data_IF_689215639651
#
_entry.id   IF_689215639651
#
_cell.length_a   1.000
_cell.length_b   1.000
_cell.length_c   1.000
_cell.angle_alpha   90.00
_cell.angle_beta   90.00
_cell.angle_gamma   90.00
#
_symmetry.space_group_name_H-M   'P 1'
#
loop_
_entity.id
_entity.type
_entity.pdbx_description
1 polymer ?
#
# COMPACT_ATOMS: atom_id res chain seq x y z
N UNK A 1 -12.21 17.01 56.43
CA UNK A 1 -12.21 18.19 55.22
C UNK A 1 -11.09 17.68 54.44
N UNK A 2 -11.28 16.77 53.39
CA UNK A 2 -10.25 16.38 52.45
C UNK A 2 -11.47 15.76 51.36
N UNK A 3 -11.25 17.18 50.35
CA UNK A 3 -11.72 17.52 49.40
C UNK A 3 -10.64 17.07 48.44
N UNK A 4 -10.55 15.76 48.03
CA UNK A 4 -10.01 15.43 46.67
C UNK A 4 -10.41 15.44 45.35
N UNK A 5 -10.55 16.37 44.41
CA UNK A 5 -11.50 16.50 43.63
C UNK A 5 -10.95 15.90 42.41
N UNK A 6 -11.46 14.64 42.04
CA UNK A 6 -12.07 13.88 41.27
C UNK A 6 -11.73 14.82 39.75
N UNK A 7 -10.44 14.84 39.05
CA UNK A 7 -10.46 15.24 37.55
C UNK A 7 -10.78 14.22 37.07
N UNK A 8 -12.50 14.05 36.53
CA UNK A 8 -13.03 13.31 35.55
C UNK A 8 -12.90 13.66 34.11
N UNK A 9 -11.73 12.93 33.26
CA UNK A 9 -11.72 13.28 32.57
C UNK A 9 -13.00 12.47 31.56
N UNK A 10 -13.68 13.42 31.51
CA UNK A 10 -14.95 12.86 30.51
C UNK A 10 -14.54 12.35 28.81
N UNK A 11 -14.24 11.42 28.41
CA UNK A 11 -13.75 10.67 27.36
C UNK A 11 -14.97 11.57 26.72
N UNK A 12 -14.16 12.21 25.83
CA UNK A 12 -15.35 12.61 24.59
C UNK A 12 -15.74 11.37 23.70
N UNK A 13 -16.80 11.13 23.78
CA UNK A 13 -16.93 9.91 22.92
C UNK A 13 -16.98 10.72 21.84
N UNK A 14 -15.95 10.84 20.98
CA UNK A 14 -15.70 11.09 19.15
C UNK A 14 -16.90 10.36 18.70
N UNK A 15 -18.57 10.76 18.86
CA UNK A 15 -18.99 10.52 17.40
C UNK A 15 -18.22 9.19 16.23
N UNK A 16 -18.48 7.89 15.57
CA UNK A 16 -17.92 7.41 14.67
C UNK A 16 -18.70 6.76 13.95
N UNK A 17 -18.78 7.06 12.31
CA UNK A 17 -19.76 7.17 11.67
C UNK A 17 -19.99 5.53 11.60
N UNK A 18 -20.81 4.70 10.70
CA UNK A 18 -20.74 3.00 10.68
C UNK A 18 -19.65 2.99 9.58
N UNK A 19 -19.73 3.64 8.60
CA UNK A 19 -18.65 3.72 7.36
C UNK A 19 -17.76 4.35 6.81
N UNK A 20 -16.62 4.22 6.39
CA UNK A 20 -15.90 5.07 5.64
C UNK A 20 -15.61 4.70 4.64
N UNK A 21 -15.76 5.33 3.94
CA UNK A 21 -15.60 4.50 2.16
C UNK A 21 -14.22 5.45 1.39
N UNK A 22 -12.83 5.32 1.32
CA UNK A 22 -11.72 5.66 1.72
C UNK A 22 -11.09 5.62 -0.28
N UNK A 23 -11.09 6.26 -1.01
CA UNK A 23 -11.09 6.41 -2.52
C UNK A 23 -9.66 7.29 -2.73
N UNK A 24 -8.21 6.66 -3.28
CA UNK A 24 -7.07 6.71 -3.38
C UNK A 24 -7.76 7.55 -5.05
N UNK A 25 -6.94 8.83 -5.21
CA UNK A 25 -7.33 9.35 -6.94
C UNK A 25 -6.31 10.24 -7.33
N UNK A 26 -6.06 9.67 -8.36
CA UNK A 26 -4.96 10.32 -9.77
C UNK A 26 -5.27 10.32 -11.01
N UNK A 27 -5.67 12.15 -11.46
CA UNK A 27 -6.09 12.17 -12.66
C UNK A 27 -7.13 11.55 -13.11
N UNK A 28 -8.32 11.71 -12.12
CA UNK A 28 -9.59 10.84 -12.69
C UNK A 28 -10.82 11.94 -12.36
N UNK A 29 -10.26 12.97 -12.86
CA UNK A 29 -11.66 14.16 -12.95
C UNK A 29 -12.73 14.02 -13.57
N UNK A 30 -12.89 13.24 -14.62
CA UNK A 30 -13.85 12.70 -15.81
C UNK A 30 -14.60 11.49 -14.73
N UNK A 31 -14.48 10.59 -14.09
CA UNK A 31 -14.91 9.81 -13.00
C UNK A 31 -15.43 10.12 -12.43
N UNK A 32 -14.91 11.34 -11.37
CA UNK A 32 -15.63 11.74 -9.81
C UNK A 32 -16.46 11.88 -9.08
N UNK A 33 -17.58 12.59 -10.43
CA UNK A 33 -18.96 12.83 -9.95
C UNK A 33 -19.90 11.38 -9.96
N UNK A 34 -19.64 10.81 -11.16
CA UNK A 34 -20.21 9.47 -11.62
C UNK A 34 -20.05 8.46 -10.09
N UNK A 35 -18.34 8.91 -9.59
CA UNK A 35 -18.08 7.73 -8.65
C UNK A 35 -18.83 8.04 -7.38
N UNK A 36 -18.74 9.38 -7.38
CA UNK A 36 -19.56 10.18 -5.90
C UNK A 36 -21.15 10.01 -5.87
N UNK A 37 -21.89 9.98 -7.01
CA UNK A 37 -23.05 9.71 -6.86
C UNK A 37 -23.40 8.21 -6.65
N UNK A 38 -22.64 7.19 -7.34
CA UNK A 38 -22.55 5.83 -6.60
C UNK A 38 -22.29 4.71 -5.46
N UNK A 39 -21.19 5.73 -5.21
CA UNK A 39 -20.68 5.76 -3.67
C UNK A 39 -21.53 6.61 -2.83
N UNK A 40 -21.93 7.18 -2.51
CA UNK A 40 -22.85 7.71 -1.88
C UNK A 40 -24.48 6.85 -2.16
N UNK A 41 -25.01 6.85 -2.99
CA UNK A 41 -25.67 5.70 -3.23
C UNK A 41 -25.66 3.90 -2.58
N UNK A 42 -24.39 3.59 -2.91
CA UNK A 42 -24.41 2.46 -2.37
C UNK A 42 -24.26 2.38 -0.70
N UNK A 43 -23.76 3.60 0.02
CA UNK A 43 -23.49 3.74 1.47
C UNK A 43 -24.90 4.40 2.14
N UNK A 44 -25.66 4.74 1.34
CA UNK A 44 -26.66 5.76 2.08
C UNK A 44 -27.61 3.82 2.01
N UNK A 45 -27.45 3.48 1.07
CA UNK A 45 -28.47 2.05 1.28
C UNK A 45 -27.63 1.32 2.25
N UNK A 46 -26.58 1.13 2.15
CA UNK A 46 -25.91 0.23 3.46
C UNK A 46 -25.87 0.88 4.97
N UNK A 47 -26.27 1.98 5.16
CA UNK A 47 -26.13 2.16 6.51
C UNK A 47 -26.73 3.92 6.86
N UNK A 48 -27.62 4.13 5.59
CA UNK A 48 -28.33 5.51 5.64
C UNK A 48 -27.38 6.73 6.05
N UNK A 49 -27.31 7.79 6.12
CA UNK A 49 -26.97 8.95 6.66
C UNK A 49 -25.32 8.82 7.48
N UNK A 50 -25.31 7.47 7.89
CA UNK A 50 -24.32 7.07 8.84
C UNK A 50 -23.13 7.03 7.92
N UNK A 51 -22.42 7.53 7.27
CA UNK A 51 -21.07 6.75 6.44
C UNK A 51 -20.47 8.69 5.91
N UNK A 52 -19.60 8.00 5.82
CA UNK A 52 -17.90 9.26 5.07
C UNK A 52 -17.74 9.02 3.62
N UNK A 53 -17.24 9.70 3.12
CA UNK A 53 -16.45 9.73 1.96
C UNK A 53 -15.46 10.65 1.82
N UNK A 54 -13.48 9.56 1.82
CA UNK A 54 -12.74 10.24 2.01
C UNK A 54 -12.07 10.17 0.35
N UNK A 55 -12.41 11.26 -0.30
CA UNK A 55 -11.38 10.67 -1.52
C UNK A 55 -9.98 11.60 -1.04
N UNK A 56 -8.66 10.44 -1.48
CA UNK A 56 -7.34 11.19 -1.62
C UNK A 56 -6.84 11.66 -3.30
N UNK A 57 -6.56 12.93 -3.05
CA UNK A 57 -5.77 13.54 -4.43
C UNK A 57 -4.28 13.28 -4.24
N UNK A 58 -3.87 12.63 -4.80
CA UNK A 58 -2.27 12.11 -5.27
C UNK A 58 -1.12 13.19 -6.16
N UNK A 59 -1.97 14.54 -5.87
CA UNK A 59 -1.15 15.13 -6.59
C UNK A 59 -1.46 14.95 -7.82
N UNK A 60 -2.77 14.90 -8.33
CA UNK A 60 -3.14 15.07 -9.83
C UNK A 60 -2.39 16.41 -10.22
N UNK A 61 -2.82 16.23 -11.81
CA UNK A 61 -2.54 17.00 -13.02
C UNK A 61 -3.42 18.05 -13.80
N UNK A 62 -4.77 17.15 -13.66
CA UNK A 62 -5.67 17.63 -13.97
C UNK A 62 -6.69 18.45 -13.38
N UNK A 63 -7.82 18.52 -13.48
CA UNK A 63 -9.33 19.20 -12.32
C UNK A 63 -9.97 18.54 -11.60
N UNK A 64 -9.10 17.07 -11.07
CA UNK A 64 -9.42 16.28 -10.39
C UNK A 64 -9.77 16.81 -9.17
N UNK A 65 -8.40 17.84 -8.37
CA UNK A 65 -8.67 18.81 -7.01
C UNK A 65 -9.86 19.32 -7.30
N UNK A 66 -9.92 20.03 -8.07
CA UNK A 66 -11.12 21.44 -8.31
C UNK A 66 -12.52 20.32 -8.44
N UNK A 67 -12.67 19.21 -8.54
CA UNK A 67 -14.04 18.37 -8.73
C UNK A 67 -14.16 18.01 -7.14
N UNK A 68 -13.33 17.39 -6.55
CA UNK A 68 -13.10 16.87 -5.08
C UNK A 68 -13.55 18.02 -4.39
N UNK A 69 -13.10 19.51 -4.55
CA UNK A 69 -13.59 20.43 -3.35
C UNK A 69 -15.34 21.01 -4.05
N UNK A 70 -15.62 20.86 -5.01
CA UNK A 70 -17.11 21.17 -5.67
C UNK A 70 -18.00 20.14 -5.13
N UNK A 71 -17.61 18.31 -5.00
CA UNK A 71 -18.23 17.71 -3.98
C UNK A 71 -18.61 17.98 -2.98
N UNK A 72 -16.70 18.37 -2.28
CA UNK A 72 -17.31 18.24 -0.51
C UNK A 72 -17.80 19.83 -0.15
N UNK A 73 -17.92 20.66 -0.41
CA UNK A 73 -18.51 21.68 -0.60
C UNK A 73 -20.56 21.65 -0.90
N UNK A 74 -20.56 20.70 -1.52
CA UNK A 74 -22.27 19.97 -2.26
C UNK A 74 -22.18 18.77 -0.58
N UNK A 75 -21.74 18.10 -0.66
CA UNK A 75 -21.82 17.36 0.92
C UNK A 75 -21.15 17.06 1.82
N UNK A 76 -22.01 17.24 2.74
CA UNK A 76 -21.44 17.23 4.00
C UNK A 76 -20.28 16.15 4.46
N UNK A 77 -20.60 15.03 4.01
CA UNK A 77 -20.15 13.73 4.50
C UNK A 77 -19.02 13.16 3.29
N UNK A 78 -18.77 14.56 2.51
CA UNK A 78 -17.34 14.14 1.79
C UNK A 78 -16.53 14.68 2.32
N UNK A 79 -14.95 13.89 2.79
CA UNK A 79 -13.83 15.15 2.79
C UNK A 79 -12.89 14.70 1.35
N UNK A 80 -11.91 15.32 1.11
CA UNK A 80 -11.45 15.84 0.43
C UNK A 80 -9.53 15.96 0.79
N UNK A 81 -9.08 14.95 0.84
CA UNK A 81 -7.90 15.24 1.15
C UNK A 81 -6.91 15.82 -0.26
N UNK A 82 -5.84 16.58 -0.28
CA UNK A 82 -4.71 16.97 -1.08
C UNK A 82 -3.27 17.02 -0.77
N UNK A 83 -2.88 15.66 -1.48
CA UNK A 83 -1.58 15.75 -1.49
C UNK A 83 -0.50 16.53 -1.38
N UNK A 84 0.80 17.02 -1.25
CA UNK A 84 1.45 18.00 -1.60
C UNK A 84 2.41 17.47 -2.99
N UNK A 85 2.52 16.84 -3.39
CA UNK A 85 2.55 15.75 -4.91
C UNK A 85 2.30 14.52 -4.57
N UNK A 86 2.44 13.69 -5.82
CA UNK A 86 2.42 12.31 -6.32
C UNK A 86 3.17 11.61 -5.33
N UNK A 87 2.76 10.88 -4.49
CA UNK A 87 3.21 10.04 -3.37
C UNK A 87 3.34 8.18 -4.00
N UNK A 88 2.08 8.00 -4.63
CA UNK A 88 2.04 7.02 -4.87
C UNK A 88 0.66 6.05 -4.28
N UNK A 89 0.31 5.72 -5.16
CA UNK A 89 -1.54 4.98 -4.82
C UNK A 89 -1.11 4.59 -3.36
N UNK A 90 -0.34 3.51 -2.93
CA UNK A 90 -0.35 2.61 -1.59
C UNK A 90 -0.50 4.03 -0.15
N UNK A 91 0.47 4.93 -0.62
CA UNK A 91 1.00 6.11 0.16
C UNK A 91 -0.74 7.38 0.27
N UNK A 92 -1.16 7.14 -1.25
CA UNK A 92 -1.98 7.86 -0.61
C UNK A 92 -3.41 6.75 -0.58
N UNK A 93 -3.34 5.93 -0.28
CA UNK A 93 -4.65 4.92 0.00
C UNK A 93 -4.27 5.20 1.68
N UNK A 94 -2.70 5.47 1.97
CA UNK A 94 -2.52 5.01 3.56
C UNK A 94 -3.20 6.71 4.15
N UNK A 95 -3.15 7.46 3.59
CA UNK A 95 -3.35 8.68 3.92
C UNK A 95 -4.89 8.80 4.60
N UNK A 96 -5.53 8.78 3.29
CA UNK A 96 -6.83 8.09 3.86
C UNK A 96 -7.56 7.58 4.68
N UNK A 97 -6.87 6.11 4.78
CA UNK A 97 -6.70 5.83 6.12
C UNK A 97 -6.42 5.82 7.44
N UNK A 98 -5.66 6.69 7.67
CA UNK A 98 -5.65 7.24 8.21
C UNK A 98 -6.58 8.49 9.22
N UNK A 99 -6.90 9.18 8.27
CA UNK A 99 -8.14 9.46 8.56
C UNK A 99 -9.19 9.77 8.21
N UNK A 100 -9.75 8.55 8.44
CA UNK A 100 -10.93 8.03 8.04
C UNK A 100 -11.29 8.00 9.38
N UNK A 101 -12.65 7.61 9.97
CA UNK A 101 -12.95 8.00 11.15
C UNK A 101 -14.20 6.52 11.34
N UNK A 102 -14.74 6.25 10.67
CA UNK A 102 -15.48 5.34 10.45
C UNK A 102 -15.60 3.45 11.02
N UNK A 103 -16.43 2.93 11.67
CA UNK A 103 -15.89 1.91 12.31
C UNK A 103 -16.25 0.43 11.32
N UNK A 104 -16.45 0.51 10.03
CA UNK A 104 -16.24 -0.34 9.02
C UNK A 104 -15.71 0.97 7.97
N UNK A 105 -14.57 0.28 6.65
CA UNK A 105 -13.73 1.02 6.22
C UNK A 105 -14.04 0.16 5.08
N UNK A 106 -14.45 0.80 3.50
CA UNK A 106 -14.38 0.55 2.31
C UNK A 106 -13.30 0.80 1.67
N UNK A 107 -12.84 0.25 1.11
CA UNK A 107 -11.39 0.79 -0.13
C UNK A 107 -11.84 0.22 -1.50
N UNK A 108 -12.11 1.11 -2.10
CA UNK A 108 -12.31 1.24 -3.51
C UNK A 108 -11.30 1.82 -4.43
N UNK A 109 -11.22 1.83 -5.78
CA UNK A 109 -10.69 2.61 -6.43
C UNK A 109 -11.45 3.13 -7.25
N UNK A 110 -10.56 4.64 -7.70
CA UNK A 110 -11.74 5.67 -8.29
C UNK A 110 -11.63 5.05 -10.32
N UNK A 111 -11.37 4.46 -10.43
CA UNK A 111 -11.74 3.68 -11.60
C UNK A 111 -12.94 2.89 -12.54
N UNK A 112 -13.82 3.03 -11.09
CA UNK A 112 -15.07 2.67 -11.42
C UNK A 112 -14.98 1.42 -12.04
N UNK A 113 -14.17 0.23 -11.69
CA UNK A 113 -14.42 -1.06 -12.12
C UNK A 113 -14.85 -1.83 -11.05
N UNK A 114 -14.96 -1.21 -9.69
CA UNK A 114 -14.55 -2.27 -8.18
C UNK A 114 -16.49 -1.45 -8.28
N UNK A 115 -17.47 -2.30 -8.30
CA UNK A 115 -18.74 -2.17 -7.86
C UNK A 115 -19.23 -1.81 -6.59
N UNK A 116 -19.24 -0.50 -6.40
CA UNK A 116 -19.82 0.15 -5.08
C UNK A 116 -21.18 -0.52 -4.30
N UNK A 117 -21.76 -0.98 -4.82
CA UNK A 117 -23.02 -1.60 -4.69
C UNK A 117 -22.97 -3.14 -4.31
N UNK A 118 -22.09 -3.69 -4.30
CA UNK A 118 -21.59 -4.81 -3.60
C UNK A 118 -21.45 -4.70 -2.14
N UNK A 119 -21.27 -3.42 -1.41
CA UNK A 119 -20.73 -2.83 0.10
C UNK A 119 -21.87 -4.00 0.22
N UNK A 120 -23.53 -3.59 0.53
CA UNK A 120 -24.35 -4.37 1.19
C UNK A 120 -24.32 -5.86 1.48
N UNK A 121 -23.87 -6.55 0.74
CA UNK A 121 -23.44 -7.87 0.35
C UNK A 121 -21.94 -7.57 1.16
N UNK A 122 -21.11 -7.36 1.00
CA UNK A 122 -19.81 -7.62 1.96
C UNK A 122 -19.95 -7.60 3.11
N UNK A 123 -21.52 -6.55 3.57
CA UNK A 123 -21.34 -6.03 4.90
C UNK A 123 -22.10 -7.51 6.18
N UNK A 124 -23.12 -7.85 4.64
CA UNK A 124 -23.53 -9.20 5.39
C UNK A 124 -22.57 -10.54 5.38
N UNK A 125 -21.86 -10.73 4.45
CA UNK A 125 -20.82 -11.84 4.81
C UNK A 125 -19.66 -10.95 5.55
N UNK A 126 -19.54 -10.08 6.00
CA UNK A 126 -18.74 -9.55 6.91
C UNK A 126 -19.42 -10.10 8.46
N UNK A 127 -20.28 -10.17 8.88
CA UNK A 127 -21.71 -9.97 9.50
C UNK A 127 -21.64 -11.97 10.25
N UNK A 128 -22.22 -12.67 9.06
CA UNK A 128 -22.42 -13.71 9.24
C UNK A 128 -21.28 -14.58 9.30
N UNK A 129 -20.06 -14.71 9.09
CA UNK A 129 -18.40 -15.04 9.05
C UNK A 129 -18.25 -14.27 10.07
N UNK A 130 -18.39 -13.29 10.56
CA UNK A 130 -17.81 -12.62 12.28
C UNK A 130 -16.41 -12.44 11.61
N UNK A 131 -16.19 -12.02 10.57
CA UNK A 131 -14.76 -11.36 9.85
C UNK A 131 -14.56 -9.90 9.81
N UNK A 132 -12.63 -9.91 10.26
CA UNK A 132 -12.65 -8.66 10.26
C UNK A 132 -11.82 -7.47 8.76
N UNK A 133 -12.41 -9.30 7.74
CA UNK A 133 -11.64 -8.41 7.01
C UNK A 133 -12.63 -9.08 5.16
N UNK A 134 -12.94 -8.30 4.31
CA UNK A 134 -13.90 -8.84 3.43
C UNK A 134 -12.82 -8.42 2.33
N UNK A 135 -12.62 -9.31 1.39
CA UNK A 135 -11.42 -9.15 0.45
C UNK A 135 -12.33 -9.34 -1.03
N UNK A 136 -12.41 -8.71 -2.22
CA UNK A 136 -13.14 -8.57 -3.42
C UNK A 136 -11.90 -9.87 -4.01
N UNK A 137 -12.52 -10.93 -4.63
CA UNK A 137 -12.06 -11.42 -5.33
C UNK A 137 -12.64 -11.93 -6.70
N UNK A 138 -11.30 -11.77 -7.49
CA UNK A 138 -11.98 -11.62 -9.44
C UNK A 138 -12.49 -13.52 -9.94
N UNK A 139 -13.97 -13.74 -10.31
CA UNK A 139 -14.28 -14.62 -10.55
C UNK A 139 -13.84 -15.14 -11.56
N UNK A 140 -13.57 -14.17 -12.69
CA UNK A 140 -12.50 -14.69 -13.77
C UNK A 140 -11.88 -12.88 -14.78
N UNK A 141 -10.49 -14.02 -15.34
CA UNK A 141 -9.73 -12.91 -16.07
C UNK A 141 -9.73 -13.19 -17.20
N UNK A 142 -10.72 -12.31 -17.86
CA UNK A 142 -11.04 -12.46 -19.15
C UNK A 142 -10.42 -11.33 -20.05
N UNK A 143 -9.70 -12.09 -21.30
CA UNK A 143 -8.60 -10.84 -22.13
C UNK A 143 -6.79 -11.52 -22.01
N UNK A 144 -6.78 -12.42 -21.07
CA UNK A 144 -5.29 -12.81 -20.42
C UNK A 144 -4.64 -13.67 -21.65
N UNK A 145 -3.29 -13.64 -22.40
CA UNK A 145 -2.88 -14.44 -22.82
C UNK A 145 -2.27 -15.95 -22.03
N UNK A 146 -1.88 -16.44 -22.25
CA UNK A 146 -1.78 -18.11 -21.80
C UNK A 146 -0.27 -18.07 -20.94
N UNK A 147 0.23 -16.72 -21.90
CA UNK A 147 1.66 -16.72 -21.10
C UNK A 147 1.55 -15.97 -20.24
N UNK A 148 1.02 -14.91 -20.13
CA UNK A 148 0.71 -13.97 -19.15
C UNK A 148 -0.12 -14.55 -17.87
N UNK A 149 -0.83 -15.78 -18.21
CA UNK A 149 -1.16 -16.42 -17.17
C UNK A 149 -0.02 -17.18 -16.20
N UNK A 150 0.80 -17.68 -17.33
CA UNK A 150 1.65 -19.00 -16.66
C UNK A 150 2.78 -17.90 -15.95
N UNK A 151 3.11 -16.96 -16.49
CA UNK A 151 4.27 -16.23 -15.74
C UNK A 151 3.81 -15.33 -14.29
N UNK A 152 2.39 -15.11 -14.48
CA UNK A 152 1.56 -14.74 -12.66
C UNK A 152 1.30 -16.04 -12.25
N UNK A 153 1.21 -17.09 -12.69
CA UNK A 153 0.99 -17.87 -11.41
C UNK A 153 2.36 -18.71 -10.91
N UNK A 154 3.20 -18.55 -12.05
CA UNK A 154 4.97 -18.49 -11.57
C UNK A 154 5.21 -18.16 -10.67
N UNK A 155 5.14 -16.21 -10.78
CA UNK A 155 5.62 -15.65 -9.89
C UNK A 155 4.67 -15.57 -8.13
N UNK A 156 3.45 -15.50 -8.17
CA UNK A 156 2.73 -16.44 -7.19
C UNK A 156 3.19 -17.43 -6.30
N UNK A 157 3.82 -18.48 -7.38
CA UNK A 157 4.06 -19.49 -6.39
C UNK A 157 5.61 -19.48 -5.97
N UNK A 158 6.49 -18.58 -6.65
CA UNK A 158 8.20 -18.20 -6.04
C UNK A 158 7.60 -17.38 -4.60
N UNK A 159 6.32 -16.76 -4.73
CA UNK A 159 6.20 -15.76 -3.36
C UNK A 159 5.56 -16.52 -2.25
N UNK A 160 4.57 -17.15 -2.47
CA UNK A 160 4.10 -17.89 -1.85
C UNK A 160 5.08 -18.90 -1.12
N UNK A 161 6.24 -18.97 -1.58
CA UNK A 161 7.11 -19.67 -1.27
C UNK A 161 8.14 -19.34 -0.20
N UNK A 162 8.22 -17.91 -0.97
CA UNK A 162 9.33 -17.03 -0.19
C UNK A 162 8.63 -15.99 0.65
N UNK A 163 7.54 -16.02 0.93
CA UNK A 163 7.03 -14.41 1.73
C UNK A 163 6.54 -15.94 3.10
N UNK A 164 6.85 -15.59 4.38
CA UNK A 164 6.33 -16.27 5.55
C UNK A 164 4.68 -15.72 5.45
N UNK A 165 4.11 -15.44 4.73
CA UNK A 165 2.73 -14.81 5.00
C UNK A 165 2.01 -15.09 3.71
N UNK A 166 0.72 -16.03 3.63
CA UNK A 166 0.06 -16.24 2.53
C UNK A 166 -0.62 -14.83 1.94
N UNK A 167 -0.50 -14.28 1.14
CA UNK A 167 -0.52 -13.25 0.62
C UNK A 167 -2.15 -13.91 -0.85
N UNK A 168 -3.49 -13.31 -0.42
CA UNK A 168 -4.21 -13.64 -1.39
C UNK A 168 -4.02 -13.50 -2.79
N UNK A 169 -4.27 -14.52 -3.47
CA UNK A 169 -4.18 -14.10 -4.98
C UNK A 169 -5.25 -13.45 -5.79
N UNK A 170 -5.13 -12.79 -6.66
CA UNK A 170 -6.43 -12.21 -7.31
C UNK A 170 -6.88 -11.36 -7.12
N UNK A 171 -6.78 -10.48 -6.00
CA UNK A 171 -7.12 -9.52 -5.69
C UNK A 171 -6.40 -8.42 -5.50
N UNK A 172 -7.98 -6.92 -5.74
CA UNK A 172 -7.38 -5.70 -5.90
C UNK A 172 -7.45 -5.17 -4.05
N UNK A 173 -7.27 -3.93 -4.18
CA UNK A 173 -7.60 -2.95 -3.11
C UNK A 173 -9.12 -2.90 -2.30
N UNK A 174 -9.88 -3.66 -3.22
CA UNK A 174 -11.24 -3.71 -2.97
C UNK A 174 -11.50 -4.38 -2.21
N UNK A 175 -11.72 -3.53 -0.77
CA UNK A 175 -12.26 -4.69 0.54
C UNK A 175 -12.75 -4.12 1.70
N UNK A 176 -13.57 -4.53 2.26
CA UNK A 176 -14.50 -4.04 3.47
C UNK A 176 -13.11 -4.66 4.44
N UNK A 177 -12.82 -3.40 5.51
CA UNK A 177 -12.46 -3.92 7.04
C UNK A 177 -13.12 -3.40 8.18
N UNK A 178 -13.06 -4.01 9.27
CA UNK A 178 -13.31 -3.78 10.53
C UNK A 178 -12.41 -2.50 11.14
N UNK A 179 -12.84 -1.86 11.95
CA UNK A 179 -11.76 -0.94 12.68
C UNK A 179 -10.81 -1.41 12.98
N UNK A 180 -10.69 -2.65 14.06
CA UNK A 180 -9.67 -2.98 14.89
C UNK A 180 -8.81 -3.91 13.61
N UNK A 181 -9.54 -4.00 12.72
CA UNK A 181 -8.18 -4.70 11.40
C UNK A 181 -7.49 -3.39 11.08
N UNK A 182 -8.11 -2.16 11.02
CA UNK A 182 -8.04 -1.26 10.27
C UNK A 182 -6.14 -0.31 11.32
N UNK A 183 -7.24 -0.31 12.59
CA UNK A 183 -6.20 -0.01 13.63
C UNK A 183 -4.84 -0.81 13.83
N UNK A 184 -4.70 -1.62 13.72
CA UNK A 184 -3.79 -2.84 13.76
C UNK A 184 -2.57 -2.79 12.42
N UNK A 185 -3.89 -2.76 10.70
CA UNK A 185 -2.97 -2.32 10.22
C UNK A 185 -2.00 -0.94 10.20
N UNK A 186 -2.43 0.46 10.80
CA UNK A 186 -1.99 1.65 10.81
C UNK A 186 -0.68 1.61 12.04
N UNK A 187 -0.92 0.43 12.99
CA UNK A 187 -0.14 0.15 14.39
C UNK A 187 1.34 -0.01 13.30
N UNK A 188 1.62 -0.64 12.23
CA UNK A 188 2.38 -1.14 11.67
C UNK A 188 3.37 0.17 10.85
N UNK A 189 4.81 0.21 10.91
CA UNK A 189 5.54 1.51 11.10
C UNK A 189 6.35 1.32 9.62
N UNK A 190 6.31 0.44 9.34
CA UNK A 190 6.52 0.19 7.55
C UNK A 190 6.48 1.53 6.79
N UNK A 191 7.91 1.85 6.09
CA UNK A 191 7.21 2.83 5.16
C UNK A 191 7.14 2.31 3.84
N UNK A 192 7.26 1.26 3.38
CA UNK A 192 7.36 0.46 1.92
C UNK A 192 6.41 0.26 2.36
N UNK A 193 4.70 0.67 1.81
CA UNK A 193 3.61 0.29 2.43
C UNK A 193 3.03 -0.43 1.29
N UNK A 194 2.58 -1.53 1.43
CA UNK A 194 2.18 -2.63 0.67
C UNK A 194 0.87 -3.57 0.96
N UNK A 195 -0.37 -2.36 0.95
CA UNK A 195 -1.59 -2.85 2.14
C UNK A 195 -1.53 -4.05 1.92
N UNK A 196 -2.32 -4.57 0.33
CA UNK A 196 -2.80 -5.98 0.63
C UNK A 196 -1.49 -7.09 1.15
N UNK A 197 -0.09 -7.01 1.23
CA UNK A 197 0.61 -8.07 2.03
C UNK A 197 0.58 -7.28 3.86
N UNK A 198 0.33 -6.37 4.13
CA UNK A 198 0.11 -5.92 5.53
C UNK A 198 -1.42 -6.12 6.08
N UNK A 199 -1.89 -6.25 5.34
CA UNK A 199 -3.48 -6.71 5.29
C UNK A 199 -3.57 -8.41 5.60
N UNK A 200 -2.47 -9.28 5.02
CA UNK A 200 -2.64 -10.32 5.01
C UNK A 200 -1.92 -10.86 6.71
N UNK A 201 -0.65 -10.13 6.99
CA UNK A 201 0.33 -10.30 8.33
C UNK A 201 -0.66 -9.99 9.60
N UNK A 202 -1.17 -9.09 9.74
CA UNK A 202 -2.08 -8.50 10.35
C UNK A 202 -2.72 -10.05 10.80
N UNK A 203 -3.43 -10.84 10.03
CA UNK A 203 -3.81 -11.92 10.86
C UNK A 203 -5.06 -12.00 10.82
N UNK A 204 -6.04 -11.50 10.93
CA UNK A 204 -7.24 -11.76 11.45
C UNK A 204 -8.05 -12.06 10.59
N UNK A 205 -9.27 -12.57 11.04
CA UNK A 205 -10.04 -13.23 10.37
C UNK A 205 -11.19 -12.91 9.01
N UNK A 206 -10.36 -13.30 7.78
CA UNK A 206 -10.34 -12.44 6.46
C UNK A 206 -10.95 -13.65 5.49
N UNK A 207 -12.17 -13.16 4.50
CA UNK A 207 -12.91 -13.82 3.82
C UNK A 207 -12.74 -13.28 2.55
N UNK A 208 -12.88 -14.58 1.48
CA UNK A 208 -12.88 -13.83 0.34
C UNK A 208 -14.03 -13.58 -0.36
N UNK A 209 -14.95 -12.52 -1.06
CA UNK A 209 -16.30 -12.25 -1.22
C UNK A 209 -15.54 -12.47 -3.13
N UNK A 210 -16.54 -13.60 -3.90
CA UNK A 210 -16.17 -13.17 -5.47
C UNK A 210 -16.97 -12.63 -6.55
N UNK A 211 -17.09 -11.93 -7.42
CA UNK A 211 -17.50 -10.63 -7.72
C UNK A 211 -16.53 -10.52 -9.28
N UNK A 212 -17.89 -10.30 -9.68
CA UNK A 212 -17.35 -9.62 -11.56
C UNK A 212 -17.07 -8.64 -11.88
N UNK A 213 -15.85 -7.99 -12.07
CA UNK A 213 -15.46 -6.95 -12.50
C UNK A 213 -15.97 -5.95 -13.55
N UNK A 214 -16.12 -4.90 -13.89
CA UNK A 214 -17.03 -4.16 -14.76
C UNK A 214 -15.68 -3.71 -15.13
N UNK A 215 -16.00 -3.49 -16.66
CA UNK A 215 -15.42 -3.34 -17.94
C UNK A 215 -14.66 -1.62 -17.69
N UNK A 216 -13.55 -1.16 -18.12
CA UNK A 216 -12.50 0.08 -17.22
C UNK A 216 -13.49 0.87 -18.19
N UNK A 217 -14.49 2.17 -17.78
CA UNK A 217 -14.73 3.53 -18.04
C UNK A 217 -14.00 4.19 -18.76
N UNK A 218 -12.47 4.56 -18.34
CA UNK A 218 -11.68 5.10 -19.39
C UNK A 218 -10.24 4.78 -19.01
N UNK A 219 -9.74 5.11 -20.20
CA UNK A 219 -7.97 5.02 -19.80
C UNK A 219 -7.46 3.79 -20.51
N UNK A 220 -6.04 3.50 -20.67
CA UNK A 220 -5.07 2.24 -21.55
C UNK A 220 -4.51 1.87 -20.51
N UNK A 221 -4.22 0.67 -20.34
CA UNK A 221 -3.71 -0.58 -19.63
C UNK A 221 -2.47 -0.48 -19.81
N UNK A 222 -1.58 0.54 -19.85
CA UNK A 222 0.12 0.52 -20.46
C UNK A 222 0.84 -0.30 -19.07
N UNK A 223 0.62 -1.41 -18.81
CA UNK A 223 1.74 -1.75 -17.05
C UNK A 223 3.10 -2.57 -17.94
N UNK A 224 4.01 -2.22 -18.33
CA UNK A 224 5.29 -2.52 -18.99
C UNK A 224 5.97 -3.51 -18.07
N UNK A 225 6.13 -4.50 -18.49
CA UNK A 225 6.94 -5.93 -18.14
C UNK A 225 8.25 -5.13 -16.80
N UNK A 226 8.82 -4.03 -17.41
CA UNK A 226 9.59 -3.29 -16.44
C UNK A 226 9.06 -3.00 -14.78
N UNK A 227 7.92 -2.39 -15.05
CA UNK A 227 7.33 -2.10 -13.82
C UNK A 227 6.49 -3.54 -12.91
N UNK A 228 6.31 -4.65 -13.51
CA UNK A 228 5.97 -5.84 -13.41
C UNK A 228 6.92 -6.37 -12.46
N UNK A 229 7.96 -6.22 -13.39
CA UNK A 229 9.35 -6.77 -12.53
C UNK A 229 9.96 -6.40 -11.27
N UNK A 230 9.63 -5.08 -11.15
CA UNK A 230 9.91 -3.94 -10.13
C UNK A 230 8.95 -4.42 -8.86
N UNK A 231 7.78 -4.53 -9.33
CA UNK A 231 6.53 -4.65 -8.04
C UNK A 231 7.05 -6.01 -7.93
N UNK A 232 7.34 -7.05 -8.25
CA UNK A 232 7.60 -8.44 -8.31
C UNK A 232 9.16 -8.36 -6.98
N UNK A 233 9.75 -7.71 -7.51
CA UNK A 233 11.25 -7.83 -6.75
C UNK A 233 10.90 -6.97 -5.36
N UNK A 234 10.60 -5.83 -4.93
CA UNK A 234 9.76 -4.95 -4.38
C UNK A 234 9.06 -5.90 -3.51
N UNK A 235 8.26 -6.98 -3.61
CA UNK A 235 7.24 -7.69 -2.69
C UNK A 235 8.16 -8.53 -1.94
N UNK A 236 8.94 -9.74 -3.18
CA UNK A 236 9.92 -10.28 -2.38
C UNK A 236 10.89 -9.71 -1.34
N UNK A 237 11.57 -8.97 -1.39
CA UNK A 237 12.03 -8.19 -0.44
C UNK A 237 11.60 -7.23 0.65
N UNK A 238 10.78 -7.00 0.00
CA UNK A 238 9.55 -6.52 1.94
C UNK A 238 9.57 -7.38 2.04
N UNK A 239 9.01 -8.73 1.91
CA UNK A 239 7.84 -9.34 2.88
C UNK A 239 8.72 -10.95 3.16
N UNK A 240 10.60 -10.90 2.71
CA UNK A 240 10.98 -12.32 2.86
C UNK A 240 12.51 -12.05 2.76
N UNK A 241 13.13 -12.24 3.99
CA UNK A 241 14.38 -12.73 4.00
C UNK A 241 14.82 -13.72 3.40
N UNK A 242 14.17 -14.47 2.27
CA UNK A 242 14.85 -15.67 1.69
C UNK A 242 15.62 -14.97 0.50
N UNK A 243 15.43 -14.02 -0.08
CA UNK A 243 17.31 -13.62 -0.91
C UNK A 243 18.20 -13.07 -0.28
N UNK A 244 18.43 -12.94 0.97
CA UNK A 244 19.34 -12.64 1.98
C UNK A 244 20.35 -14.08 2.72
N UNK A 245 19.03 -14.96 3.10
CA UNK A 245 19.32 -16.78 3.25
C UNK A 245 20.00 -17.07 2.26
N UNK A 246 19.64 -16.80 0.86
CA UNK A 246 19.99 -17.36 -0.46
C UNK A 246 21.30 -17.30 -0.58
N UNK A 247 21.62 -15.98 -0.04
CA UNK A 247 23.08 -15.08 -0.51
C UNK A 247 24.16 -15.67 0.85
N UNK A 248 23.89 -15.74 1.90
CA UNK A 248 24.19 -16.57 2.85
C UNK A 248 24.94 -17.91 2.61
N UNK A 249 23.97 -19.30 1.94
CA UNK A 249 24.07 -20.04 1.74
C UNK A 249 24.84 -20.33 0.83
N UNK A 250 25.06 -19.41 -0.65
CA UNK A 250 25.77 -19.69 -1.97
C UNK A 250 27.34 -19.21 -1.31
N UNK A 251 27.27 -18.36 -0.29
CA UNK A 251 28.56 -18.00 0.29
C UNK A 251 29.25 -18.75 1.37
N UNK A 252 28.67 -19.71 1.87
CA UNK A 252 28.75 -21.15 2.49
C UNK A 252 29.02 -22.10 1.63
N UNK A 253 28.79 -22.59 0.46
CA UNK A 253 28.93 -23.22 -0.63
C UNK A 253 30.45 -22.49 -1.35
N UNK A 254 30.44 -21.66 -1.94
CA UNK A 254 31.81 -20.88 -2.16
C UNK A 254 32.94 -21.07 -1.47
N UNK A 255 33.05 -20.99 -0.15
CA UNK A 255 33.69 -21.10 0.45
C UNK A 255 34.55 -22.62 0.71
N UNK A 256 33.27 -23.43 1.20
CA UNK A 256 33.70 -24.75 0.64
C UNK A 256 34.37 -24.99 -0.86
N UNK A 257 34.00 -24.57 -1.63
CA UNK A 257 34.73 -24.98 -2.86
C UNK A 257 36.30 -24.15 -3.08
N UNK A 258 35.83 -23.07 -2.48
CA UNK A 258 37.40 -22.31 -2.43
C UNK A 258 38.47 -23.11 -1.34
N UNK A 259 38.02 -24.07 0.03
CA UNK A 259 38.75 -24.43 0.84
C UNK A 259 39.29 -25.94 -0.02
N UNK A 260 38.46 -26.74 -0.80
CA UNK A 260 38.83 -27.59 -1.50
C UNK A 260 39.68 -27.25 -2.56
N UNK A 261 39.67 -26.31 -3.78
CA UNK A 261 40.39 -25.86 -4.82
C UNK A 261 41.62 -25.48 -3.61
N UNK A 262 41.60 -24.96 -2.74
CA UNK A 262 43.33 -24.57 -1.43
C UNK A 262 43.57 -26.01 -1.72
N UNK A 263 43.07 -27.23 -0.79
CA UNK A 263 43.60 -27.99 -1.34
C UNK A 263 43.83 -28.95 -2.12
N UNK A 264 43.38 -28.69 -3.24
CA UNK A 264 43.69 -29.57 -4.12
C UNK A 264 44.97 -28.51 -4.73
N UNK A 265 45.62 -27.17 -4.73
CA UNK A 265 46.89 -26.36 -5.08
C UNK A 265 47.67 -26.90 -4.37
N UNK A 266 47.68 -27.27 -3.18
CA UNK A 266 48.68 -27.21 -1.80
C UNK A 266 49.08 -28.77 -2.67
N UNK A 267 48.20 -29.66 -2.68
CA UNK A 267 48.53 -31.31 -2.98
C UNK A 267 49.34 -31.02 -4.29
N UNK A 268 48.86 -30.09 -5.38
CA UNK A 268 49.33 -30.48 -6.29
C UNK A 268 51.13 -29.55 -6.25
N UNK A 269 51.44 -28.73 -5.45
CA UNK A 269 52.54 -27.94 -5.27
C UNK A 269 53.53 -28.95 -4.66
N UNK A 270 53.36 -29.95 -3.41
CA UNK A 270 53.80 -30.19 -2.68
C UNK A 270 54.39 -32.21 -3.66
N UNK A 271 53.36 -32.01 -4.55
CA UNK A 271 54.00 -33.61 -5.79
C UNK A 271 54.91 -33.12 -6.66
N UNK A 272 55.14 -31.62 -6.63
CA UNK A 272 56.24 -31.07 -7.71
C UNK A 272 55.51 -31.08 -9.17
N UNK A 273 54.12 -31.05 -9.14
CA UNK A 273 53.16 -30.91 -10.43
C UNK A 273 52.64 -29.33 -10.52
N UNK A 274 53.16 -28.31 -10.79
CA UNK A 274 52.75 -26.70 -10.76
C UNK A 274 51.76 -27.01 -12.00
N UNK A 275 50.67 -26.19 -11.57
CA UNK A 275 49.21 -26.03 -12.43
C UNK A 275 49.40 -25.54 -13.24
N UNK A 276 49.83 -25.91 -14.84
CA UNK A 276 49.82 -24.72 -15.59
C UNK A 276 48.77 -24.15 -16.00
N UNK A 277 48.42 -23.04 -15.90
CA UNK A 277 46.91 -22.68 -16.24
C UNK A 277 46.83 -21.34 -15.78
N UNK A 278 46.98 -20.10 -16.56
CA UNK A 278 46.56 -18.73 -16.52
C UNK A 278 45.07 -18.91 -16.59
N UNK A 279 44.76 -19.23 -17.78
CA UNK A 279 43.51 -19.35 -17.94
C UNK A 279 42.09 -20.03 -17.00
N UNK A 280 42.71 -21.20 -16.36
CA UNK A 280 41.94 -21.86 -15.47
C UNK A 280 41.68 -20.67 -13.85
N UNK A 281 43.26 -20.17 -13.38
CA UNK A 281 43.33 -19.18 -12.55
C UNK A 281 41.85 -17.66 -12.65
N UNK A 282 42.40 -16.92 -13.88
CA UNK A 282 41.00 -16.04 -14.35
C UNK A 282 39.67 -16.61 -13.99
N UNK A 283 39.54 -17.69 -14.90
CA UNK A 283 38.02 -18.47 -15.04
C UNK A 283 37.75 -18.43 -13.51
N UNK A 284 38.20 -19.09 -12.22
CA UNK A 284 38.01 -19.46 -11.05
C UNK A 284 37.59 -17.86 -10.18
N UNK A 285 38.77 -16.88 -10.53
CA UNK A 285 38.38 -15.75 -10.17
C UNK A 285 37.34 -14.91 -10.45
N UNK A 286 37.39 -14.60 -11.76
CA UNK A 286 35.97 -14.26 -12.37
C UNK A 286 34.74 -14.82 -11.77
N UNK A 287 34.11 -16.29 -11.57
CA UNK A 287 33.39 -16.62 -10.54
C UNK A 287 33.27 -16.15 -9.74
N UNK A 288 34.23 -16.08 -8.74
CA UNK A 288 34.07 -15.74 -7.35
C UNK A 288 33.81 -14.25 -7.32
N UNK A 289 34.34 -13.57 -7.79
CA UNK A 289 33.96 -12.27 -7.97
C UNK A 289 32.73 -11.77 -8.09
N UNK A 290 32.27 -12.50 -9.22
CA UNK A 290 30.90 -12.14 -10.07
C UNK A 290 29.94 -12.39 -8.91
N UNK A 291 30.51 -13.71 -8.31
CA UNK A 291 29.23 -13.92 -6.92
C UNK A 291 29.56 -13.02 -5.73
N UNK A 292 30.23 -13.05 -5.73
CA UNK A 292 30.54 -11.70 -4.22
C UNK A 292 29.93 -10.75 -4.72
N UNK A 293 30.70 -10.21 -6.12
CA UNK A 293 29.19 -8.96 -6.56
C UNK A 293 27.98 -9.01 -6.81
N UNK A 294 27.21 -10.05 -6.92
CA UNK A 294 25.60 -10.77 -6.41
C UNK A 294 25.42 -10.33 -4.73
N UNK A 295 26.53 -11.17 -3.99
CA UNK A 295 26.12 -11.27 -2.68
C UNK A 295 25.72 -9.68 -2.25
N UNK A 296 26.68 -8.61 -2.26
CA UNK A 296 26.87 -7.54 -1.96
C UNK A 296 25.66 -6.36 -2.54
N UNK A 297 25.40 -7.12 -3.32
CA UNK A 297 24.64 -6.30 -4.34
C UNK A 297 22.87 -6.07 -3.46
N UNK A 298 23.01 -7.81 -3.26
CA UNK A 298 21.39 -8.13 -2.33
C UNK A 298 21.85 -7.56 -0.93
N UNK A 299 22.98 -7.58 -0.15
CA UNK A 299 23.04 -6.86 0.89
C UNK A 299 23.14 -5.21 0.99
N UNK A 300 23.42 -4.65 -0.04
CA UNK A 300 23.60 -3.49 -0.49
C UNK A 300 21.39 -2.67 -0.47
N UNK A 301 20.70 -3.87 -1.50
CA UNK A 301 19.57 -3.80 -1.26
C UNK A 301 18.31 -3.99 -0.44
N UNK A 302 18.82 -4.59 0.73
CA UNK A 302 18.25 -4.26 1.65
C UNK A 302 18.72 -3.30 3.06
N UNK A 303 20.35 -3.24 3.12
CA UNK A 303 20.66 -1.73 3.92
C UNK A 303 19.87 -0.82 3.24
N UNK A 304 19.86 -0.47 1.76
CA UNK A 304 19.05 0.81 1.28
C UNK A 304 17.40 0.79 1.65
N UNK A 305 16.89 -0.17 1.96
CA UNK A 305 15.76 -0.62 2.58
C UNK A 305 15.79 -0.56 3.95
N UNK A 306 16.59 -0.78 4.91
CA UNK A 306 16.88 -0.29 6.39
C UNK A 306 17.00 1.22 6.55
N UNK A 307 17.92 2.21 5.40
CA UNK A 307 18.39 3.40 5.49
C UNK A 307 16.76 3.82 5.19
N UNK A 308 15.98 3.65 4.11
CA UNK A 308 14.64 4.55 4.17
C UNK A 308 14.12 4.34 5.49
N UNK A 309 13.67 3.33 6.25
CA UNK A 309 13.01 3.05 6.90
C UNK A 309 14.03 3.85 8.39
N UNK A 310 14.92 3.90 8.71
CA UNK A 310 15.76 4.73 9.26
C UNK A 310 15.55 6.36 9.48
N UNK A 311 15.30 6.71 8.49
CA UNK A 311 14.80 8.48 8.11
C UNK A 311 13.62 8.23 8.62
N UNK A 312 12.84 7.89 9.10
CA UNK A 312 11.28 7.65 9.61
C UNK A 312 10.89 9.49 8.98
N UNK A 313 10.38 9.50 7.97
CA UNK A 313 10.03 10.46 6.98
C UNK A 313 8.42 10.27 7.17
N UNK A 314 7.70 11.14 7.31
CA UNK A 314 6.23 11.24 6.70
C UNK A 314 5.71 10.27 5.60
N UNK A 315 5.27 9.26 5.75
CA UNK A 315 4.66 8.62 4.46
C UNK A 315 4.28 9.29 3.23
N UNK A 316 3.44 10.55 3.74
CA UNK A 316 2.71 11.77 2.98
C UNK A 316 2.69 12.72 3.59
N UNK A 317 2.69 14.02 2.55
CA UNK A 317 2.62 15.04 3.56
C UNK A 317 0.91 15.58 2.72
N UNK A 318 0.12 16.46 3.63
CA UNK A 318 -1.16 17.03 3.27
C UNK A 318 -0.91 18.41 3.11
N UNK A 319 -1.29 19.04 1.77
CA UNK A 319 -1.75 20.56 1.24
C UNK A 319 -2.37 21.02 1.75
N UNK A 320 -4.05 20.71 1.75
CA UNK A 320 -4.90 20.83 1.47
C UNK A 320 -6.05 20.15 1.94
N UNK A 321 -6.97 20.64 2.81
CA UNK A 321 -8.18 19.10 3.22
C UNK A 321 -9.50 20.30 2.98
N UNK A 322 -10.16 19.26 2.14
CA UNK A 322 -11.66 20.24 1.63
C UNK A 322 -13.35 19.91 2.56
N UNK A 323 -13.69 20.27 3.91
CA UNK A 323 -15.08 19.50 3.72
C UNK A 323 -14.54 19.20 5.06
N UNK A 324 -15.83 18.71 6.06
CA UNK A 324 -15.80 18.51 7.92
C UNK A 324 -14.58 17.26 8.10
N UNK A 325 -13.67 17.64 8.78
CA UNK A 325 -12.63 16.72 9.32
C UNK A 325 -13.21 16.13 10.60
N UNK A 326 -14.00 14.73 11.13
CA UNK A 326 -14.40 14.57 12.37
C UNK A 326 -13.10 13.76 12.15
N UNK A 327 -12.31 14.44 13.39
CA UNK A 327 -11.77 14.14 14.32
C UNK A 327 -10.22 13.00 14.28
N UNK A 328 -8.85 13.58 13.96
CA UNK A 328 -7.74 13.52 14.42
C UNK A 328 -6.98 14.75 14.59
N UNK A 329 -7.03 15.07 15.94
CA UNK A 329 -6.02 16.00 16.39
C UNK A 329 -4.67 15.69 16.33
N UNK A 330 -4.47 14.58 16.14
CA UNK A 330 -2.52 13.84 16.22
C UNK A 330 -1.92 13.89 15.26
N UNK A 331 -2.39 14.45 14.11
CA UNK A 331 -1.00 14.71 13.62
C UNK A 331 -0.20 16.01 13.84
N UNK A 332 0.39 16.39 14.43
CA UNK A 332 1.16 17.58 14.60
C UNK A 332 1.42 18.39 13.60
N UNK A 333 0.80 18.41 12.47
CA UNK A 333 0.53 19.40 11.80
C UNK A 333 0.13 20.71 12.19
N UNK A 334 0.40 21.87 12.68
CA UNK A 334 0.02 23.00 12.20
C UNK A 334 -0.79 23.61 10.99
N UNK A 335 -1.68 22.74 11.00
CA UNK A 335 -2.54 24.15 9.63
C UNK A 335 -1.78 25.29 9.44
N UNK A 336 -0.84 25.58 8.94
CA UNK A 336 -0.81 27.06 9.12
C UNK A 336 -1.89 27.79 8.80
N UNK A 337 -1.86 28.34 9.91
CA UNK A 337 -3.14 29.73 9.75
C UNK A 337 -2.88 30.52 8.94
N UNK A 338 -4.09 30.33 7.78
CA UNK A 338 -3.76 31.14 6.63
C UNK A 338 -3.28 32.33 7.00
N UNK A 339 -1.92 32.65 6.04
CA UNK A 339 -1.25 33.46 6.09
C UNK A 339 -1.98 35.20 6.04
N UNK A 340 -1.85 36.05 7.15
CA UNK A 340 -2.68 37.12 7.34
C UNK A 340 -2.62 38.08 6.00
N UNK A 341 -2.06 38.17 5.10
CA UNK A 341 -1.67 38.59 3.61
C UNK A 341 -3.59 38.04 2.95
N UNK A 342 -3.79 36.92 3.49
CA UNK A 342 -4.92 36.16 2.37
C UNK A 342 -6.05 36.97 2.99
N UNK A 343 -6.60 37.17 4.19
CA UNK A 343 -7.65 37.92 4.68
C UNK A 343 -7.23 39.25 4.15
N UNK A 344 -6.56 40.06 4.19
CA UNK A 344 -6.26 41.28 3.54
C UNK A 344 -6.65 41.48 2.49
N UNK A 345 -6.65 40.76 1.25
CA UNK A 345 -7.07 40.29 0.13
C UNK A 345 -8.84 40.32 -0.17
N UNK A 346 -9.21 39.71 0.41
CA UNK A 346 -10.50 39.30 0.89
C UNK A 346 -11.52 41.01 1.04
N UNK A 347 -10.59 41.34 1.90
CA UNK A 347 -11.75 42.79 2.58
C UNK A 347 -11.27 43.68 1.60
N UNK A 348 -10.12 43.54 1.08
CA UNK A 348 -9.73 44.95 0.16
C UNK A 348 -11.03 44.80 -1.08
N UNK A 349 -11.25 43.54 -1.83
CA UNK A 349 -12.04 42.75 -2.77
C UNK A 349 -14.32 43.39 -2.12
N UNK A 350 -13.89 43.32 -0.61
CA UNK A 350 -15.01 43.63 -0.68
C UNK A 350 -15.55 44.96 0.04
N UNK A 351 -14.45 45.80 -0.28
CA UNK A 351 -14.57 47.40 0.00
C UNK A 351 -14.17 48.26 -1.30
N UNK A 352 -14.72 47.25 -2.55
CA UNK A 352 -14.29 47.87 -3.83
C UNK A 352 -16.17 47.48 -4.59
#
# INVERSE_FOLDING_TARGET
MDDRGGSGYRRVVMYRPALSVVIPCYNEAACLELLHARVSAAARAAVGDDHEIVLINDGSRDDSWPVMQRLSAADPRLVAINLSRNHGHQLALTAGLDLCSGEQILIIDADLQDPPELLADMRATMAEQRADVVYAVRRKREGETIFKKATAAAFYRVLDRVTDTPIPLDTGDFRLMSRRALDALLSLPEQARFIRGMVAWVGFRQVPFPYDRAERHAGETNYPLGKMVRLAFDAVTGFSTAPLRFASHASVILAGLSLLLLIYILWGFFEGSPVQGWTSTMLVVTVLSAVQMFVLGMIGEYLGRLYIESKRRPLYLVADIAGPVKGHSTLGFNAAEPSPEFEVAEERKAAE
#
